data_IF_724997453793
#
_entry.id   IF_724997453793
#
_cell.length_a   1.000
_cell.length_b   1.000
_cell.length_c   1.000
_cell.angle_alpha   90.00
_cell.angle_beta   90.00
_cell.angle_gamma   90.00
#
_symmetry.space_group_name_H-M   'P 1'
#
loop_
_entity.id
_entity.type
_entity.pdbx_description
1 polymer ?
#
# COMPACT_ATOMS: atom_id res chain seq x y z
N UNK A 1 -12.40 -11.54 17.79
CA UNK A 1 -12.29 -12.93 15.86
C UNK A 1 -10.89 -12.70 15.87
N UNK A 2 -10.20 -13.74 15.87
CA UNK A 2 -9.14 -14.01 15.07
C UNK A 2 -9.06 -13.64 13.43
N UNK A 3 -8.19 -12.71 13.43
CA UNK A 3 -7.73 -12.25 11.84
C UNK A 3 -6.96 -12.77 11.17
N UNK A 4 -7.54 -14.42 10.50
CA UNK A 4 -6.37 -15.16 9.92
C UNK A 4 -5.81 -14.47 8.48
N UNK A 5 -4.73 -13.28 9.70
CA UNK A 5 -3.86 -12.72 8.71
C UNK A 5 -2.56 -12.68 8.88
N UNK A 6 -1.63 -13.34 8.21
CA UNK A 6 -0.15 -13.09 8.55
C UNK A 6 0.59 -11.73 7.48
N UNK A 7 1.15 -11.08 8.11
CA UNK A 7 2.29 -10.14 7.36
C UNK A 7 3.64 -10.83 7.03
N UNK A 8 4.21 -10.02 5.97
CA UNK A 8 5.78 -10.68 5.32
C UNK A 8 6.05 -9.04 4.81
N UNK A 9 7.27 -8.82 5.30
CA UNK A 9 7.92 -7.70 4.72
C UNK A 9 9.37 -7.43 4.70
N UNK A 10 9.90 -6.98 4.24
CA UNK A 10 11.55 -6.24 4.01
C UNK A 10 11.99 -4.73 3.98
N UNK A 11 12.59 -4.57 4.43
CA UNK A 11 12.77 -3.51 3.95
C UNK A 11 13.57 -2.80 3.11
N UNK A 12 14.35 -3.82 2.64
CA UNK A 12 15.14 -3.90 0.96
C UNK A 12 13.76 -4.25 0.12
N UNK A 13 12.68 -4.33 0.19
CA UNK A 13 11.78 -4.99 -0.49
C UNK A 13 11.75 -6.69 -0.74
N UNK A 14 10.40 -6.95 -1.44
CA UNK A 14 10.45 -8.59 -1.55
C UNK A 14 10.56 -8.97 -3.00
N UNK A 15 11.53 -9.59 -2.99
CA UNK A 15 12.07 -10.58 -4.38
C UNK A 15 10.29 -10.83 -5.01
N UNK A 16 9.83 -10.42 -6.56
CA UNK A 16 9.01 -10.80 -7.06
C UNK A 16 8.52 -12.43 -7.41
N UNK A 17 9.49 -12.72 -7.36
CA UNK A 17 9.93 -14.25 -7.63
C UNK A 17 9.50 -15.26 -6.24
N UNK A 18 10.08 -14.39 -5.12
CA UNK A 18 9.48 -14.92 -3.60
C UNK A 18 8.17 -15.01 -3.60
N UNK A 19 7.43 -13.81 -3.48
CA UNK A 19 6.12 -12.97 -3.58
C UNK A 19 5.36 -13.98 -4.29
N UNK A 20 5.92 -14.02 -5.68
CA UNK A 20 4.90 -15.19 -6.59
C UNK A 20 4.84 -16.87 -6.09
N UNK A 21 5.91 -17.31 -5.22
CA UNK A 21 6.18 -18.52 -4.63
C UNK A 21 5.14 -18.79 -3.11
N UNK A 22 4.94 -17.67 -2.61
CA UNK A 22 4.50 -17.16 -1.11
C UNK A 22 3.31 -17.09 -1.79
N UNK A 23 2.08 -16.53 -3.02
CA UNK A 23 1.11 -16.88 -3.75
C UNK A 23 0.69 -18.44 -3.75
N UNK A 24 1.25 -18.82 -4.23
CA UNK A 24 0.61 -20.31 -4.78
C UNK A 24 0.10 -21.18 -3.47
N UNK A 25 0.45 -20.39 -1.93
CA UNK A 25 0.23 -21.41 -0.61
C UNK A 25 -1.16 -21.53 -1.39
N UNK A 26 -2.13 -22.58 -1.33
CA UNK A 26 -3.37 -23.05 -1.53
C UNK A 26 -4.48 -22.37 -0.54
N UNK A 27 -3.97 -22.30 0.84
CA UNK A 27 -4.56 -21.54 1.92
C UNK A 27 -4.48 -20.08 2.02
N UNK A 28 -3.88 -19.78 1.62
CA UNK A 28 -3.56 -18.05 1.18
C UNK A 28 -5.40 -17.53 0.24
N UNK A 29 -5.79 -17.14 0.74
CA UNK A 29 -7.61 -16.52 0.12
C UNK A 29 -7.22 -15.25 -0.80
N UNK A 30 -6.62 -14.28 0.23
CA UNK A 30 -6.21 -13.01 -0.52
C UNK A 30 -4.89 -12.64 -0.05
N UNK A 31 -4.30 -12.04 -0.90
CA UNK A 31 -2.97 -10.94 0.02
C UNK A 31 -3.33 -9.37 -0.58
N UNK A 32 -3.05 -8.76 0.18
CA UNK A 32 -3.19 -7.03 0.18
C UNK A 32 -1.50 -6.78 0.08
N UNK A 33 -1.04 -6.29 -0.83
CA UNK A 33 0.18 -6.31 -1.71
C UNK A 33 0.60 -4.76 -1.48
N UNK A 34 1.53 -4.47 -0.82
CA UNK A 34 1.81 -2.85 -0.79
C UNK A 34 3.36 -3.26 -2.08
N UNK A 35 3.15 -2.25 -2.78
CA UNK A 35 4.48 -1.64 -3.39
C UNK A 35 4.72 -0.15 -3.17
N UNK A 36 5.58 0.17 -2.71
CA UNK A 36 6.48 1.86 -2.76
C UNK A 36 7.76 2.10 -3.74
N UNK A 37 7.66 3.57 -3.99
CA UNK A 37 8.98 3.90 -4.37
C UNK A 37 8.74 5.78 -3.99
N UNK A 38 10.01 6.16 -3.86
CA UNK A 38 9.89 7.51 -3.91
C UNK A 38 9.28 8.46 -5.39
N UNK A 39 8.47 9.13 -5.04
CA UNK A 39 8.17 9.91 -6.19
C UNK A 39 8.17 11.54 -5.67
N UNK A 40 8.43 12.60 -6.86
CA UNK A 40 9.07 13.92 -6.48
C UNK A 40 7.85 14.97 -7.25
N UNK A 41 7.44 15.55 -5.66
CA UNK A 41 6.58 16.53 -6.01
C UNK A 41 7.39 17.82 -6.71
N UNK A 42 6.66 18.97 -6.78
CA UNK A 42 8.20 20.31 -7.28
C UNK A 42 8.64 20.33 -6.32
N UNK A 43 8.49 19.95 -4.70
CA UNK A 43 9.57 20.22 -3.32
C UNK A 43 9.95 18.73 -2.91
N UNK A 44 11.31 18.81 -3.02
CA UNK A 44 11.54 17.60 -1.99
C UNK A 44 11.39 16.02 -2.46
N UNK A 45 10.73 15.18 -1.94
CA UNK A 45 10.24 13.95 -2.06
C UNK A 45 9.21 13.40 -1.58
N UNK A 46 8.17 12.71 -1.30
CA UNK A 46 6.98 11.91 -0.98
C UNK A 46 7.04 10.38 -1.05
N UNK A 47 6.31 9.78 -0.48
CA UNK A 47 5.95 7.95 -0.67
C UNK A 47 5.03 8.03 -1.71
N UNK A 48 5.25 7.31 -3.16
CA UNK A 48 3.73 6.41 -3.80
C UNK A 48 3.86 5.16 -3.85
N UNK A 49 2.91 4.89 -2.78
CA UNK A 49 2.22 3.41 -3.02
C UNK A 49 1.50 2.90 -4.05
N UNK A 50 1.40 1.67 -4.63
CA UNK A 50 0.65 0.76 -5.04
C UNK A 50 -0.05 -0.02 -4.48
N UNK A 51 -1.32 -0.26 -4.37
CA UNK A 51 -2.16 -1.06 -3.51
C UNK A 51 -3.31 -1.44 -3.93
N UNK A 52 -4.28 -2.48 -3.30
CA UNK A 52 -5.81 -2.92 -3.77
C UNK A 52 -6.19 -1.58 -3.32
N UNK A 53 -6.53 -0.62 -4.00
CA UNK A 53 -7.13 0.53 -3.17
C UNK A 53 -8.67 0.02 -3.06
N UNK A 54 -9.25 -0.63 -3.69
CA UNK A 54 -10.52 -1.04 -3.52
C UNK A 54 -10.22 -1.43 -1.92
N UNK A 55 -10.03 -2.37 -1.61
CA UNK A 55 -9.42 -3.52 -0.56
C UNK A 55 -8.99 -2.11 0.83
N UNK A 56 -8.54 -1.18 0.18
CA UNK A 56 -7.10 0.11 1.32
C UNK A 56 -9.07 1.26 1.78
N UNK A 57 -9.72 0.99 0.71
CA UNK A 57 -11.06 1.99 0.63
C UNK A 57 -11.87 1.54 1.85
N UNK A 58 -11.86 0.02 1.78
CA UNK A 58 -12.85 -0.54 3.09
C UNK A 58 -12.06 -0.88 4.08
N UNK A 59 -11.03 -1.00 4.42
CA UNK A 59 -9.85 -1.19 5.39
C UNK A 59 -10.78 -0.52 7.22
N UNK A 60 -11.39 -1.74 7.89
CA UNK A 60 -11.83 -0.67 9.33
C UNK A 60 -10.80 -0.62 9.90
N UNK A 61 -9.48 -1.12 9.92
CA UNK A 61 -8.94 -0.40 10.68
C UNK A 61 -8.02 0.99 10.43
N UNK A 62 -8.16 1.58 9.35
CA UNK A 62 -7.72 2.90 9.22
C UNK A 62 -8.36 3.85 10.20
N UNK A 63 -7.46 4.60 10.71
CA UNK A 63 -8.27 6.02 11.08
C UNK A 63 -8.29 7.00 10.09
N UNK A 64 -9.30 7.67 9.68
CA UNK A 64 -9.68 8.32 8.57
C UNK A 64 -10.07 9.74 9.30
N UNK A 65 -9.55 11.02 8.12
CA UNK A 65 -9.57 12.17 8.53
C UNK A 65 -10.47 12.69 8.06
N UNK A 66 -10.68 12.26 6.62
CA UNK A 66 -11.63 12.10 5.55
C UNK A 66 -11.62 10.79 5.06
N UNK A 67 -13.09 9.86 4.91
CA UNK A 67 -13.23 8.91 4.79
C UNK A 67 -13.50 8.84 2.70
N UNK A 68 -13.04 7.40 2.52
CA UNK A 68 -12.86 7.29 1.36
C UNK A 68 -13.83 8.16 0.37
N UNK A 69 -14.37 9.22 -0.17
CA UNK A 69 -15.60 9.34 -1.64
C UNK A 69 -16.28 11.18 -0.31
N UNK A 70 -15.37 11.45 0.80
CA UNK A 70 -15.64 12.60 1.49
C UNK A 70 -15.27 13.70 0.59
N UNK A 71 -14.34 13.22 -0.09
CA UNK A 71 -13.53 14.30 -1.09
C UNK A 71 -13.45 13.78 -2.20
N UNK A 72 -14.05 14.79 -3.13
CA UNK A 72 -14.54 14.28 -4.99
C UNK A 72 -13.18 14.30 -5.83
N UNK A 73 -12.71 13.47 -6.14
CA UNK A 73 -11.15 13.51 -6.91
C UNK A 73 -11.24 13.87 -8.46
N UNK A 74 -10.61 15.18 -9.01
CA UNK A 74 -11.10 15.76 -9.99
C UNK A 74 -10.77 14.87 -10.97
N UNK A 75 -11.52 15.14 -11.99
CA UNK A 75 -11.45 14.39 -13.21
C UNK A 75 -10.22 14.94 -14.53
N UNK A 76 -9.62 13.91 -14.70
CA UNK A 76 -8.49 13.87 -15.71
C UNK A 76 -6.77 13.48 -14.32
N UNK A 77 -7.47 13.54 -13.29
CA UNK A 77 -6.20 13.19 -11.98
C UNK A 77 -6.36 11.68 -11.70
N UNK A 78 -5.56 10.85 -11.28
CA UNK A 78 -5.48 9.71 -10.70
C UNK A 78 -6.23 9.30 -9.42
N UNK A 79 -7.48 8.95 -8.80
CA UNK A 79 -7.79 8.89 -7.38
C UNK A 79 -6.72 8.25 -6.51
N UNK A 80 -6.52 8.94 -5.55
CA UNK A 80 -5.66 8.45 -4.88
C UNK A 80 -6.05 8.61 -2.83
N UNK A 81 -5.72 7.91 -2.11
CA UNK A 81 -5.92 7.60 -0.75
C UNK A 81 -4.61 8.48 0.04
N UNK A 82 -4.66 9.54 0.15
CA UNK A 82 -3.20 10.37 0.74
C UNK A 82 -3.21 10.36 2.60
N UNK A 83 -2.25 10.52 3.04
CA UNK A 83 -1.76 10.89 4.43
C UNK A 83 -1.96 12.33 4.55
N UNK A 84 -2.50 12.64 5.93
CA UNK A 84 -2.74 13.73 6.41
C UNK A 84 -1.49 14.61 6.57
N UNK A 85 -0.17 13.92 6.50
CA UNK A 85 1.01 14.85 6.17
C UNK A 85 0.84 15.30 5.03
N UNK A 86 0.49 14.44 4.17
CA UNK A 86 0.47 14.91 2.54
C UNK A 86 -0.11 15.69 2.39
N UNK A 87 -1.37 15.49 2.94
CA UNK A 87 -3.00 16.39 2.54
C UNK A 87 -2.49 17.81 2.96
N UNK A 88 -1.64 18.03 4.17
CA UNK A 88 -1.13 19.42 4.53
C UNK A 88 0.18 19.90 3.47
N UNK A 89 0.62 19.08 3.67
CA UNK A 89 2.17 19.25 2.75
C UNK A 89 1.76 19.61 1.57
N UNK A 90 1.13 19.81 0.43
CA UNK A 90 0.70 19.64 -0.67
C UNK A 90 -0.80 20.50 -0.55
N UNK A 91 -1.30 20.42 0.73
CA UNK A 91 -2.45 21.80 0.52
C UNK A 91 -3.91 21.12 -0.08
N UNK A 92 -4.15 19.87 0.25
CA UNK A 92 -5.10 19.21 -0.61
C UNK A 92 -6.04 18.58 0.76
N UNK A 93 -5.62 19.11 1.67
CA UNK A 93 -7.07 18.56 3.42
C UNK A 93 -8.76 18.85 2.40
N UNK A 94 -8.47 20.08 1.75
CA UNK A 94 -9.97 19.54 0.99
C UNK A 94 -10.28 19.23 -0.92
N UNK A 95 -9.11 18.55 -0.81
CA UNK A 95 -9.25 17.95 -2.27
C UNK A 95 -8.38 18.70 -3.06
N UNK A 96 -7.85 18.30 -4.59
CA UNK A 96 -7.25 19.23 -5.37
C UNK A 96 -6.43 18.42 -6.09
N UNK A 97 -5.65 18.62 -6.89
CA UNK A 97 -4.59 17.82 -7.92
C UNK A 97 -3.04 18.54 -7.33
N UNK A 98 -2.22 16.95 -6.97
CA UNK A 98 -0.76 17.46 -6.77
C UNK A 98 0.03 16.52 -7.87
N UNK A 99 0.62 17.48 -8.66
CA UNK A 99 1.54 16.84 -9.77
C UNK A 99 2.41 15.79 -9.32
N UNK A 100 2.99 14.74 -9.71
CA UNK A 100 4.52 13.72 -9.23
C UNK A 100 5.13 13.38 -10.70
N UNK A 101 6.50 13.34 -10.35
CA UNK A 101 6.96 12.57 -11.44
C UNK A 101 7.61 11.67 -10.99
N UNK A 102 7.03 10.92 -11.98
CA UNK A 102 7.58 9.36 -11.77
C UNK A 102 8.38 8.86 -12.89
N UNK A 103 9.07 7.28 -12.89
CA UNK A 103 9.91 6.97 -14.19
C UNK A 103 8.85 6.99 -15.24
N UNK A 104 7.46 7.10 -15.55
CA UNK A 104 6.49 6.95 -16.56
C UNK A 104 6.69 8.17 -17.13
N UNK A 105 6.91 9.76 -16.43
CA UNK A 105 6.87 11.16 -16.59
C UNK A 105 5.99 11.48 -15.56
N UNK A 106 5.89 13.30 -15.64
CA UNK A 106 4.35 13.53 -14.81
C UNK A 106 3.51 12.81 -14.92
N UNK A 107 2.76 12.92 -13.50
CA UNK A 107 1.50 12.15 -13.20
C UNK A 107 0.53 13.12 -12.39
N UNK A 108 -0.70 13.44 -12.31
CA UNK A 108 -1.27 14.22 -11.57
C UNK A 108 -2.11 12.98 -11.06
N UNK A 109 -1.98 13.33 -9.24
CA UNK A 109 -3.15 12.55 -8.56
C UNK A 109 -4.11 13.56 -7.71
N UNK A 110 -5.36 12.99 -7.54
CA UNK A 110 -6.43 13.67 -6.85
C UNK A 110 -6.48 12.96 -5.94
N UNK A 111 -7.01 13.73 -4.39
CA UNK A 111 -7.19 12.57 -3.45
C UNK A 111 -8.39 12.66 -2.76
N UNK A 112 -9.18 11.36 -2.93
CA UNK A 112 -10.93 11.23 -2.45
C UNK A 112 -10.65 10.72 -1.23
N UNK A 113 -10.22 10.68 -0.21
CA UNK A 113 -9.81 10.48 1.18
C UNK A 113 -8.30 10.57 1.54
N UNK A 114 -8.27 10.93 3.08
CA UNK A 114 -7.69 11.34 3.56
C UNK A 114 -7.22 10.33 4.96
N UNK A 115 -6.11 9.59 4.90
CA UNK A 115 -6.05 8.60 6.75
C UNK A 115 -4.82 9.05 7.25
N UNK A 116 -4.97 8.96 8.40
CA UNK A 116 -3.95 9.35 9.23
C UNK A 116 -2.65 8.03 9.69
N UNK A 117 -1.59 8.90 9.35
CA UNK A 117 -0.29 7.96 9.27
C UNK A 117 0.73 8.87 9.97
N UNK A 118 1.08 8.60 11.23
CA UNK A 118 2.14 9.40 11.94
C UNK A 118 3.80 8.46 11.69
N UNK A 119 3.42 7.55 11.19
CA UNK A 119 5.27 7.00 10.41
C UNK A 119 5.93 7.30 9.76
N UNK A 120 5.15 8.32 8.64
CA UNK A 120 6.22 8.85 7.42
C UNK A 120 5.81 10.26 7.74
N UNK A 121 7.21 11.01 7.85
CA UNK A 121 7.28 12.53 7.45
C UNK A 121 7.44 12.99 6.51
N UNK A 122 7.63 12.08 5.42
CA UNK A 122 7.82 12.59 3.88
C UNK A 122 6.04 12.62 3.27
N UNK A 123 5.02 11.84 3.92
CA UNK A 123 4.16 11.95 3.36
C UNK A 123 3.57 10.74 2.65
N UNK A 124 2.52 10.21 2.14
CA UNK A 124 1.96 9.00 1.19
C UNK A 124 0.96 9.05 0.63
N UNK A 125 1.09 8.98 -0.84
CA UNK A 125 0.09 9.22 -1.78
C UNK A 125 -0.24 7.21 -2.24
N UNK A 126 -1.65 6.87 -2.04
CA UNK A 126 -1.68 5.29 -2.39
C UNK A 126 -2.35 5.44 -3.47
N UNK A 127 -2.09 4.90 -4.70
CA UNK A 127 -2.60 4.42 -5.98
C UNK A 127 -3.33 3.59 -6.25
N UNK A 128 -3.89 2.53 -6.84
CA UNK A 128 -4.18 1.36 -7.60
C UNK A 128 -2.94 1.20 -8.07
N UNK A 129 -2.53 -0.46 -7.73
CA UNK A 129 -1.16 -1.15 -7.66
C UNK A 129 -0.60 -0.96 -9.30
N UNK A 130 -2.15 -1.30 -10.43
CA UNK A 130 -1.87 -1.93 -11.68
C UNK A 130 -1.99 -0.10 -12.07
N UNK A 131 -2.16 1.02 -11.71
CA UNK A 131 -1.22 2.26 -12.11
C UNK A 131 0.23 2.82 -11.66
N UNK A 132 0.53 1.60 -10.13
CA UNK A 132 1.33 2.49 -9.66
C UNK A 132 2.64 1.60 -11.06
N UNK A 133 2.32 -0.01 -11.08
CA UNK A 133 3.25 -0.74 -11.88
C UNK A 133 3.51 0.36 -12.90
N UNK A 134 2.40 0.63 -13.75
CA UNK A 134 2.46 1.22 -15.07
C UNK A 134 3.37 2.50 -14.86
N UNK A 135 3.43 3.05 -14.00
CA UNK A 135 4.38 4.33 -14.03
C UNK A 135 5.64 4.46 -13.13
N UNK A 136 5.97 3.12 -13.10
CA UNK A 136 7.23 2.73 -12.20
C UNK A 136 7.86 1.49 -12.61
N UNK A 137 7.08 0.76 -13.90
CA UNK A 137 7.85 -0.51 -14.20
C UNK A 137 8.93 -1.05 -14.12
N UNK A 138 8.81 -1.39 -12.88
CA UNK A 138 9.75 -2.46 -11.96
C UNK A 138 8.68 -3.23 -10.60
N UNK A 139 8.25 -4.30 -10.27
CA UNK A 139 7.18 -4.87 -9.31
C UNK A 139 8.69 -4.57 -8.47
N UNK A 140 8.23 -3.68 -7.44
CA UNK A 140 9.07 -3.56 -6.10
C UNK A 140 8.02 -3.44 -4.77
N UNK A 141 7.03 -4.90 -4.33
CA UNK A 141 6.85 -5.58 -3.54
C UNK A 141 7.61 -5.21 -1.84
N UNK A 142 6.76 -4.64 -1.36
CA UNK A 142 7.73 -3.89 0.59
C UNK A 142 6.95 -4.99 1.61
N UNK A 143 5.75 -5.34 1.40
CA UNK A 143 4.81 -6.32 2.19
C UNK A 143 4.01 -6.62 1.79
N UNK A 144 3.22 -7.66 2.10
CA UNK A 144 2.01 -8.56 1.74
C UNK A 144 1.09 -8.48 3.65
N UNK A 145 -0.22 -8.34 3.37
CA UNK A 145 -1.02 -9.07 4.60
C UNK A 145 -1.31 -10.17 3.63
N UNK A 146 -1.40 -11.61 4.21
CA UNK A 146 -1.91 -12.59 3.60
C UNK A 146 -2.78 -13.42 4.57
N UNK A 147 -4.48 -12.97 3.68
CA UNK A 147 -5.57 -13.41 4.48
C UNK A 147 -5.58 -15.07 4.30
N UNK A 148 -5.74 -16.17 4.91
CA UNK A 148 -5.64 -17.13 4.94
C UNK A 148 -7.00 -17.80 4.94
N UNK A 149 -7.27 -18.60 4.50
CA UNK A 149 -8.77 -19.73 4.42
C UNK A 149 -9.48 -20.34 5.52
N UNK A 150 -8.34 -20.95 6.15
CA UNK A 150 -8.42 -21.81 7.36
C UNK A 150 -7.32 -20.45 8.47
N UNK A 151 -8.10 -20.10 9.37
CA UNK A 151 -7.68 -19.12 10.62
C UNK A 151 -6.86 -20.02 11.49
N UNK A 152 -7.55 -21.25 11.63
CA UNK A 152 -6.41 -22.06 12.58
C UNK A 152 -5.24 -22.44 12.31
N UNK A 153 -4.36 -21.80 11.29
CA UNK A 153 -3.02 -22.17 10.63
C UNK A 153 -2.33 -21.21 10.66
N UNK A 154 -2.48 -20.37 11.06
CA UNK A 154 -1.95 -19.06 10.95
C UNK A 154 -0.57 -19.03 12.00
N UNK A 155 -0.56 -19.51 12.86
CA UNK A 155 0.70 -20.36 13.58
C UNK A 155 1.77 -20.77 12.66
N UNK A 156 1.48 -22.26 11.90
CA UNK A 156 1.81 -23.24 11.18
C UNK A 156 2.47 -22.64 9.91
N UNK A 157 1.48 -21.82 8.95
CA UNK A 157 1.75 -20.71 8.24
C UNK A 157 3.00 -19.95 8.13
N UNK A 158 3.02 -19.32 9.55
CA UNK A 158 4.14 -17.83 9.37
C UNK A 158 5.17 -18.99 10.05
N UNK A 159 5.51 -20.33 11.07
CA UNK A 159 6.48 -20.41 11.32
C UNK A 159 7.26 -21.28 9.62
N UNK A 160 6.17 -22.23 8.76
CA UNK A 160 6.82 -22.50 7.50
C UNK A 160 7.65 -21.25 6.70
N UNK A 161 6.49 -19.80 6.97
CA UNK A 161 7.29 -19.31 5.88
C UNK A 161 8.81 -18.52 7.00
N UNK A 162 8.62 -18.06 7.66
CA UNK A 162 10.16 -18.10 8.71
C UNK A 162 11.12 -19.28 7.73
N UNK A 163 10.77 -20.26 7.88
CA UNK A 163 11.74 -21.40 7.67
C UNK A 163 12.22 -21.14 6.25
N UNK A 164 11.00 -21.14 5.57
CA UNK A 164 11.40 -21.00 4.00
C UNK A 164 12.02 -20.17 3.31
N UNK A 165 11.83 -18.88 4.27
CA UNK A 165 12.40 -17.22 3.98
C UNK A 165 13.05 -16.47 4.72
N UNK A 166 14.34 -17.06 5.40
CA UNK A 166 14.51 -16.38 6.44
C UNK A 166 15.05 -14.94 6.54
N UNK A 167 15.09 -14.71 5.23
CA UNK A 167 15.32 -12.72 5.10
C UNK A 167 14.16 -11.74 5.07
N UNK A 168 13.01 -12.66 5.34
CA UNK A 168 11.27 -11.68 4.72
C UNK A 168 11.30 -12.09 7.07
N UNK A 169 10.62 -10.27 7.37
CA UNK A 169 10.21 -10.50 7.93
C UNK A 169 8.47 -11.07 8.35
N UNK A 170 8.02 -12.31 9.18
CA UNK A 170 7.00 -12.74 9.02
C UNK A 170 6.27 -12.48 10.34
N UNK A 171 5.01 -11.39 10.60
CA UNK A 171 4.45 -11.38 11.60
C UNK A 171 3.11 -11.78 11.65
N UNK A 172 2.44 -12.49 12.91
CA UNK A 172 0.87 -12.20 12.98
C UNK A 172 -0.13 -10.90 13.17
N UNK A 173 -0.56 -10.15 12.42
CA UNK A 173 -1.32 -9.84 12.52
C UNK A 173 -2.39 -9.15 13.72
N UNK A 174 -2.22 -8.33 14.75
CA UNK A 174 -3.21 -8.61 15.66
C UNK A 174 -4.24 -7.33 15.09
#
# INVERSE_FOLDING_TARGET
SESGVTGAGSLNGIDPAVMEELLQDPNIKYADIMRICYAKPAEGVTVLAGVDLDHWSEKARQIWLKKPGELEAVNGAEPALVSETFARRFHVLKGGIVELHTPAGSKKISPFGIFCDYGNEFGMAAVDQEKWLSWVGVDRPVNASLYLADTSQVKETRERMRLAYPGLDVRDEQ
#
